data_IF_677105088622
#
_entry.id   IF_677105088622
#
_cell.length_a   1.000
_cell.length_b   1.000
_cell.length_c   1.000
_cell.angle_alpha   90.00
_cell.angle_beta   90.00
_cell.angle_gamma   90.00
#
_symmetry.space_group_name_H-M   'P 1'
#
loop_
_entity.id
_entity.type
_entity.pdbx_description
1 polymer ?
#
# COMPACT_ATOMS: atom_id res chain seq x y z
N UNK A 1 15.82 -3.80 45.15
CA UNK A 1 16.50 -3.50 43.82
C UNK A 1 16.19 -4.88 43.19
N UNK A 2 15.70 -6.03 44.04
CA UNK A 2 15.03 -6.83 43.39
C UNK A 2 13.47 -7.01 42.72
N UNK A 3 12.68 -6.08 43.22
CA UNK A 3 11.74 -5.72 41.96
C UNK A 3 11.74 -5.18 40.56
N UNK A 4 13.11 -4.07 40.85
CA UNK A 4 13.28 -3.52 39.64
C UNK A 4 14.03 -4.65 38.47
N UNK A 5 14.53 -6.10 38.84
CA UNK A 5 14.95 -7.02 37.79
C UNK A 5 13.55 -7.98 37.50
N UNK A 6 12.57 -8.30 38.71
CA UNK A 6 11.75 -8.82 38.38
C UNK A 6 10.31 -8.15 37.16
N UNK A 7 10.18 -7.00 37.62
CA UNK A 7 9.39 -6.12 36.61
C UNK A 7 10.40 -5.79 35.24
N UNK A 8 11.82 -6.58 34.99
CA UNK A 8 12.44 -6.42 33.68
C UNK A 8 12.68 -7.64 32.98
N UNK A 9 12.46 -8.50 34.03
CA UNK A 9 12.37 -10.33 33.16
C UNK A 9 10.89 -10.35 32.97
N UNK A 10 9.92 -9.56 33.80
CA UNK A 10 8.40 -9.82 32.95
C UNK A 10 7.92 -8.87 31.92
N UNK A 11 8.30 -7.65 31.92
CA UNK A 11 8.24 -7.12 30.68
C UNK A 11 9.20 -8.03 29.27
N UNK A 12 10.50 -8.61 29.30
CA UNK A 12 11.21 -8.93 28.47
C UNK A 12 9.90 -10.19 28.33
N UNK A 13 9.79 -11.29 28.65
CA UNK A 13 8.74 -11.87 28.92
C UNK A 13 7.33 -11.96 27.87
N UNK A 14 6.83 -10.27 28.46
CA UNK A 14 5.75 -9.63 27.85
C UNK A 14 6.36 -9.62 26.22
N UNK A 15 7.35 -8.73 26.14
CA UNK A 15 7.74 -8.24 24.70
C UNK A 15 8.11 -9.58 23.84
N UNK A 16 8.67 -10.77 24.07
CA UNK A 16 8.74 -12.50 23.83
C UNK A 16 7.49 -12.47 23.47
N UNK A 17 6.46 -12.44 24.46
CA UNK A 17 5.00 -12.65 23.80
C UNK A 17 4.48 -12.07 22.69
N UNK A 18 4.46 -10.53 22.85
CA UNK A 18 3.82 -9.74 21.67
C UNK A 18 4.98 -10.17 20.46
N UNK A 19 5.92 -10.09 20.65
CA UNK A 19 7.09 -10.61 19.65
C UNK A 19 6.53 -11.67 18.60
N UNK A 20 5.88 -13.04 19.62
CA UNK A 20 5.26 -14.26 18.77
C UNK A 20 4.33 -13.93 18.65
N UNK A 21 3.63 -13.07 19.20
CA UNK A 21 1.60 -13.21 18.74
C UNK A 21 1.78 -12.46 17.27
N UNK A 22 1.93 -12.92 16.46
CA UNK A 22 0.89 -12.69 14.94
C UNK A 22 0.24 -11.91 14.84
N UNK A 23 0.18 -10.47 15.17
CA UNK A 23 -0.83 -9.75 14.57
C UNK A 23 -1.22 -9.60 13.62
N UNK A 24 -2.49 -10.36 13.53
CA UNK A 24 -3.23 -10.04 11.83
C UNK A 24 -3.09 -8.92 11.19
N UNK A 25 -2.65 -9.46 10.04
CA UNK A 25 -2.30 -7.85 8.87
C UNK A 25 -3.42 -7.18 9.35
N UNK A 26 -4.28 -7.95 8.66
CA UNK A 26 -5.87 -7.02 8.47
C UNK A 26 -6.89 -5.96 9.67
N UNK A 27 -5.77 -6.15 11.72
CA UNK A 27 -6.12 -5.57 12.19
C UNK A 27 -6.17 -3.67 12.16
N UNK A 28 -5.01 -2.86 11.12
CA UNK A 28 -5.31 -1.67 10.99
C UNK A 28 -6.94 -1.30 9.84
N UNK A 29 -7.10 -2.19 9.09
CA UNK A 29 -7.91 -2.20 8.24
C UNK A 29 -9.34 -2.88 8.84
N UNK A 30 -9.31 -3.34 10.06
CA UNK A 30 -10.55 -3.20 10.97
C UNK A 30 -11.32 -1.97 11.51
N UNK A 31 -9.87 -1.21 11.62
CA UNK A 31 -10.17 0.37 12.28
C UNK A 31 -10.63 0.97 11.29
N UNK A 32 -10.67 0.78 9.97
CA UNK A 32 -11.39 1.84 8.96
C UNK A 32 -13.40 1.97 9.15
N UNK A 33 -13.64 2.91 8.59
CA UNK A 33 -14.60 3.30 8.21
C UNK A 33 -15.70 2.30 6.79
N UNK A 34 -16.68 2.25 6.71
CA UNK A 34 -16.90 1.40 5.57
C UNK A 34 -16.87 2.44 4.29
N UNK A 35 -16.75 3.72 4.44
CA UNK A 35 -16.78 4.44 3.21
C UNK A 35 -15.07 4.64 2.63
N UNK A 36 -14.52 4.50 3.51
CA UNK A 36 -12.99 4.27 3.09
C UNK A 36 -12.04 3.03 3.07
N UNK A 37 -13.02 1.69 2.45
CA UNK A 37 -13.35 0.49 1.95
C UNK A 37 -13.33 0.29 0.72
N UNK A 38 -14.50 1.17 0.26
CA UNK A 38 -14.84 1.81 -0.89
C UNK A 38 -13.46 2.31 -1.59
N UNK A 39 -13.21 3.01 -0.98
CA UNK A 39 -11.65 4.19 -1.84
C UNK A 39 -10.79 3.06 -1.48
N UNK A 40 -10.25 1.77 -0.65
CA UNK A 40 -9.17 1.66 -0.94
C UNK A 40 -9.49 0.32 -1.58
N UNK A 41 -10.38 -0.40 -2.11
CA UNK A 41 -10.88 -1.27 -3.24
C UNK A 41 -10.41 -0.55 -4.83
N UNK A 42 -11.00 0.58 -4.74
CA UNK A 42 -10.54 1.73 -6.18
C UNK A 42 -9.23 1.89 -6.22
N UNK A 43 -8.62 1.57 -5.03
CA UNK A 43 -7.07 2.06 -5.69
C UNK A 43 -6.48 1.02 -5.51
N UNK A 44 -6.90 -0.17 -5.53
CA UNK A 44 -6.52 -1.63 -5.68
C UNK A 44 -6.40 -1.96 -6.75
N UNK A 45 -8.28 -1.36 -7.38
CA UNK A 45 -8.09 -2.11 -8.79
C UNK A 45 -7.55 -0.97 -9.66
N UNK A 46 -7.10 0.22 -9.60
CA UNK A 46 -6.41 1.07 -10.00
C UNK A 46 -4.73 0.39 -10.12
N UNK A 47 -4.49 0.38 -8.80
CA UNK A 47 -3.25 -0.11 -8.63
C UNK A 47 -2.72 -1.62 -9.69
N UNK A 48 -3.72 -2.48 -9.62
CA UNK A 48 -3.39 -3.56 -10.80
C UNK A 48 -3.78 -3.28 -11.83
N UNK A 49 -4.31 -2.85 -12.42
CA UNK A 49 -4.27 -2.12 -13.83
C UNK A 49 -3.15 -1.32 -13.93
N UNK A 50 -3.01 -1.09 -13.06
CA UNK A 50 -1.32 0.17 -13.60
C UNK A 50 -0.13 -1.01 -13.20
N UNK A 51 -0.17 -1.88 -12.58
CA UNK A 51 1.00 -2.80 -12.55
C UNK A 51 1.03 -3.64 -13.70
N UNK A 52 -0.49 -3.96 -14.51
CA UNK A 52 -0.27 -4.65 -15.61
C UNK A 52 -0.36 -3.68 -17.29
N UNK A 53 0.44 -2.93 -16.47
CA UNK A 53 0.51 -1.78 -18.24
C UNK A 53 2.31 -2.15 -18.74
N UNK A 54 3.16 -2.43 -17.49
CA UNK A 54 4.34 -2.84 -17.61
C UNK A 54 4.85 -4.30 -18.25
N UNK A 55 3.82 -6.12 -18.77
CA UNK A 55 3.66 -6.36 -19.71
C UNK A 55 3.25 -6.45 -20.18
N UNK A 56 2.27 -5.36 -20.39
CA UNK A 56 1.60 -4.76 -22.16
C UNK A 56 2.53 -4.26 -22.74
N UNK A 57 3.51 -3.37 -21.72
CA UNK A 57 4.12 -2.16 -22.34
C UNK A 57 5.08 -3.05 -23.75
N UNK A 58 5.57 -4.05 -23.01
CA UNK A 58 6.92 -4.96 -23.59
C UNK A 58 6.27 -5.93 -24.88
N UNK A 59 4.92 -6.46 -24.51
CA UNK A 59 4.51 -6.82 -25.84
C UNK A 59 4.01 -6.23 -27.19
N UNK A 60 3.52 -4.69 -26.73
CA UNK A 60 3.56 -3.95 -27.96
C UNK A 60 5.40 -3.59 -28.43
N UNK A 61 6.05 -3.14 -27.56
CA UNK A 61 7.33 -2.81 -27.85
C UNK A 61 7.98 -3.99 -29.17
N UNK A 62 7.72 -5.50 -28.69
CA UNK A 62 7.93 -6.69 -29.37
C UNK A 62 7.22 -6.19 -31.01
N UNK A 63 6.06 -5.98 -31.31
CA UNK A 63 5.01 -5.96 -32.16
C UNK A 63 6.12 -4.27 -32.81
N UNK A 64 6.72 -3.31 -32.35
CA UNK A 64 7.16 -2.44 -32.86
C UNK A 64 8.50 -2.81 -33.42
N UNK A 65 9.13 -3.37 -32.70
CA UNK A 65 10.55 -3.69 -33.69
C UNK A 65 10.15 -5.18 -34.54
N UNK A 66 9.47 -5.48 -34.81
CA UNK A 66 9.05 -6.55 -35.87
C UNK A 66 8.81 -5.45 -36.82
N UNK A 67 7.81 -4.73 -36.63
CA UNK A 67 7.16 -3.63 -37.80
C UNK A 67 8.57 -3.11 -38.69
N UNK A 68 9.31 -2.13 -37.64
CA UNK A 68 10.79 -1.61 -37.84
C UNK A 68 11.45 -2.41 -38.95
N UNK A 69 11.72 -4.02 -38.35
CA UNK A 69 12.33 -5.06 -39.29
C UNK A 69 11.83 -5.47 -40.81
N UNK A 70 10.54 -5.04 -40.84
CA UNK A 70 9.51 -4.96 -42.47
C UNK A 70 9.33 -3.72 -43.07
N UNK A 71 9.98 -3.12 -42.59
CA UNK A 71 9.84 -1.68 -42.96
C UNK A 71 8.34 -0.48 -43.35
N UNK A 72 7.72 -0.99 -42.40
CA UNK A 72 5.98 -0.70 -42.42
C UNK A 72 6.20 0.45 -41.40
N UNK A 73 5.13 1.28 -41.42
CA UNK A 73 4.40 2.51 -40.72
C UNK A 73 4.84 2.66 -39.19
N UNK A 74 5.65 2.46 -38.16
CA UNK A 74 5.94 2.66 -36.51
C UNK A 74 4.80 3.70 -36.17
N UNK A 75 4.86 4.96 -36.73
CA UNK A 75 3.88 5.91 -35.78
C UNK A 75 2.71 5.96 -35.14
N UNK A 76 1.72 5.01 -35.90
CA UNK A 76 0.44 4.96 -34.82
C UNK A 76 0.60 4.04 -34.38
N UNK A 77 1.75 3.30 -33.90
CA UNK A 77 1.56 2.51 -33.06
C UNK A 77 2.76 3.31 -31.49
N UNK A 78 3.63 3.80 -31.83
CA UNK A 78 4.16 4.73 -30.85
C UNK A 78 3.11 5.88 -30.67
N UNK A 79 2.53 6.24 -31.31
CA UNK A 79 1.51 7.34 -30.88
C UNK A 79 0.21 6.37 -29.79
N UNK A 80 0.00 5.55 -30.12
CA UNK A 80 -1.20 4.93 -28.89
C UNK A 80 -0.31 4.47 -27.73
N UNK A 81 1.16 4.03 -27.60
CA UNK A 81 2.02 3.91 -26.67
C UNK A 81 2.12 4.77 -25.90
N UNK A 82 2.41 6.08 -26.61
CA UNK A 82 2.18 7.36 -25.21
C UNK A 82 0.98 7.77 -24.88
N UNK A 83 -0.17 7.30 -25.97
CA UNK A 83 -1.63 7.97 -24.84
C UNK A 83 -1.80 6.73 -23.43
N UNK A 84 -1.34 5.62 -23.73
CA UNK A 84 -1.57 4.64 -22.94
C UNK A 84 -0.43 4.78 -21.74
N UNK A 85 0.76 5.35 -21.57
CA UNK A 85 1.31 5.94 -20.80
C UNK A 85 1.15 7.04 -20.14
N UNK A 86 0.11 8.14 -20.75
CA UNK A 86 -0.33 9.21 -20.04
C UNK A 86 -1.73 8.53 -19.51
N UNK A 87 -2.32 8.21 -19.76
CA UNK A 87 -3.62 7.61 -19.22
C UNK A 87 -2.92 6.72 -17.91
N UNK A 88 -1.59 5.69 -18.27
CA UNK A 88 -1.10 4.89 -16.84
C UNK A 88 -0.83 6.08 -15.76
N UNK A 89 -0.11 6.98 -16.14
CA UNK A 89 0.32 8.01 -15.66
C UNK A 89 -0.37 8.75 -13.98
N UNK A 90 -2.19 9.18 -14.86
CA UNK A 90 -2.85 9.60 -14.32
C UNK A 90 -3.59 8.44 -13.12
N UNK A 91 -3.56 7.12 -13.97
CA UNK A 91 -3.96 6.07 -12.82
C UNK A 91 -3.53 5.81 -11.36
N UNK A 92 -1.79 5.75 -11.84
CA UNK A 92 -1.05 5.68 -10.73
C UNK A 92 -0.69 6.85 -9.89
N UNK A 93 -0.95 7.87 -10.53
CA UNK A 93 -1.31 9.27 -9.07
C UNK A 93 -1.99 9.14 -8.75
N UNK A 94 -3.58 8.61 -9.01
CA UNK A 94 -4.54 9.04 -8.48
C UNK A 94 -4.92 7.81 -7.28
N UNK A 95 -4.26 6.22 -7.50
CA UNK A 95 -4.32 4.85 -6.53
C UNK A 95 -3.01 5.78 -5.49
N UNK A 96 -1.93 6.25 -5.70
CA UNK A 96 -0.97 6.36 -4.96
C UNK A 96 -1.81 7.32 -3.82
N UNK A 97 -2.11 8.43 -4.54
CA UNK A 97 -2.90 9.55 -3.55
C UNK A 97 -3.87 8.88 -2.79
N UNK A 98 -4.76 7.98 -3.22
CA UNK A 98 -5.89 7.61 -2.58
C UNK A 98 -5.12 6.82 -1.24
N UNK A 99 -4.36 6.24 -1.49
CA UNK A 99 -3.74 5.36 -0.59
C UNK A 99 -2.63 6.25 0.28
N UNK A 100 -2.38 7.17 -0.20
CA UNK A 100 -1.99 7.94 1.05
C UNK A 100 -2.51 8.35 2.12
N UNK A 101 -3.94 9.06 1.76
CA UNK A 101 -4.87 9.74 2.40
C UNK A 101 -5.29 8.80 2.92
N UNK A 102 -5.60 7.37 2.94
CA UNK A 102 -6.01 6.18 3.75
C UNK A 102 -5.00 5.95 4.87
N UNK A 103 -3.79 6.03 4.22
CA UNK A 103 -2.77 5.52 5.50
C UNK A 103 -2.54 6.66 6.37
N UNK A 104 -2.71 7.99 5.74
CA UNK A 104 -2.63 9.32 6.88
C UNK A 104 -3.73 9.09 7.49
N UNK A 105 -5.14 8.69 7.35
CA UNK A 105 -6.09 8.51 8.02
C UNK A 105 -5.57 6.77 9.23
N UNK A 106 -5.73 5.99 9.00
CA UNK A 106 -5.21 4.80 9.73
C UNK A 106 -3.90 5.13 10.83
N UNK A 107 -2.81 5.81 10.54
CA UNK A 107 -1.99 6.56 11.32
C UNK A 107 -2.61 7.37 12.17
N UNK A 108 -3.02 7.99 11.79
CA UNK A 108 -3.87 9.14 12.78
C UNK A 108 -4.51 8.50 14.16
N UNK A 109 -4.90 7.86 13.65
CA UNK A 109 -6.21 6.77 14.68
C UNK A 109 -5.58 5.55 15.63
N UNK A 110 -4.43 4.97 15.11
CA UNK A 110 -3.40 3.91 15.55
C UNK A 110 -3.04 5.13 16.71
N UNK A 111 -2.08 5.80 16.32
CA UNK A 111 -1.45 7.05 17.38
C UNK A 111 -2.57 7.28 18.23
N UNK A 112 -3.53 7.60 18.22
CA UNK A 112 -4.66 8.11 19.40
C UNK A 112 -5.32 6.95 19.80
N UNK A 113 -5.20 5.68 19.67
CA UNK A 113 -5.72 4.64 20.77
C UNK A 113 -4.62 4.38 21.10
N UNK A 114 -3.52 3.88 20.89
CA UNK A 114 -1.86 4.00 21.37
C UNK A 114 -1.37 4.95 22.67
N UNK A 115 -2.05 6.35 22.43
CA UNK A 115 -1.53 7.22 23.42
C UNK A 115 -2.61 6.69 24.62
N UNK A 116 -3.94 6.59 24.21
CA UNK A 116 -5.17 6.52 25.32
C UNK A 116 -4.69 5.37 25.74
N UNK A 117 -4.02 3.78 25.16
CA UNK A 117 -3.74 2.99 25.97
C UNK A 117 -2.62 3.06 26.91
N UNK A 118 -1.22 4.13 26.48
CA UNK A 118 -0.41 4.53 27.17
C UNK A 118 -1.08 5.12 28.90
N UNK A 119 -1.79 6.11 28.72
CA UNK A 119 -2.48 7.05 29.56
C UNK A 119 -3.09 6.31 30.65
N UNK A 120 -3.93 5.25 29.84
CA UNK A 120 -4.77 4.46 31.03
C UNK A 120 -4.06 3.32 31.86
N UNK A 121 -3.00 2.81 30.99
CA UNK A 121 -1.74 2.13 31.51
C UNK A 121 -0.56 3.02 33.11
N UNK A 122 -0.61 4.14 32.64
CA UNK A 122 0.05 5.09 33.65
C UNK A 122 -0.82 5.43 34.74
N UNK A 123 -2.20 5.93 34.71
CA UNK A 123 -3.01 5.57 35.50
C UNK A 123 -3.49 5.09 36.36
N UNK A 124 -3.11 3.99 36.46
CA UNK A 124 -3.05 2.39 37.58
C UNK A 124 -1.84 1.94 38.48
#
# INVERSE_FOLDING_TARGET
EVEKELNKKSTAELFRKIKNEKISFFLPFKCLPAQHRKLLFISFVCAVLSGGTLPFFISVFGVILKNMNLGDDINPIILSLVSIGLVQFILSMISSYCMDVITSKILKTLKLEYLRSVFYQDGQ
#
